data_IF_269501381725
#
_entry.id   IF_269501381725
#
_cell.length_a   1.000
_cell.length_b   1.000
_cell.length_c   1.000
_cell.angle_alpha   90.00
_cell.angle_beta   90.00
_cell.angle_gamma   90.00
#
_symmetry.space_group_name_H-M   'P 1'
#
loop_
_entity.id
_entity.type
_entity.pdbx_description
1 polymer ?
#
# COMPACT_ATOMS: atom_id res chain seq x y z
N UNK A 1 -1.68 -28.23 -39.91
CA UNK A 1 -1.53 -27.71 -38.53
C UNK A 1 -1.83 -28.68 -38.06
N UNK A 2 0.01 -28.69 -36.53
CA UNK A 2 0.05 -29.74 -35.88
C UNK A 2 -0.46 -28.80 -34.26
N UNK A 3 -0.18 -30.24 -33.31
CA UNK A 3 -1.15 -29.57 -31.99
C UNK A 3 0.17 -28.74 -31.16
N UNK A 4 1.37 -29.19 -31.78
CA UNK A 4 2.05 -28.03 -31.22
C UNK A 4 2.03 -26.55 -31.96
N UNK A 5 1.39 -26.84 -32.94
CA UNK A 5 1.56 -25.20 -33.50
C UNK A 5 0.65 -24.25 -33.39
N UNK A 6 -0.38 -24.99 -32.74
CA UNK A 6 -1.72 -23.92 -32.23
C UNK A 6 -1.16 -23.18 -30.74
N UNK A 7 -0.64 -25.00 -29.79
CA UNK A 7 -0.30 -23.91 -28.74
C UNK A 7 0.91 -23.28 -28.84
N UNK A 8 1.95 -23.48 -29.54
CA UNK A 8 2.50 -22.03 -29.80
C UNK A 8 2.01 -21.02 -30.11
N UNK A 9 1.07 -20.81 -30.78
CA UNK A 9 0.31 -19.45 -31.19
C UNK A 9 -0.71 -18.91 -29.95
N UNK A 10 -1.13 -20.00 -29.11
CA UNK A 10 -1.85 -19.37 -28.29
C UNK A 10 -0.58 -19.10 -27.06
N UNK A 11 0.20 -19.46 -26.55
CA UNK A 11 1.41 -19.42 -25.67
C UNK A 11 1.92 -18.05 -26.36
N UNK A 12 2.01 -17.80 -27.83
CA UNK A 12 2.72 -16.53 -27.70
C UNK A 12 1.71 -15.18 -28.12
N UNK A 13 0.25 -15.53 -27.61
CA UNK A 13 -1.13 -14.48 -27.54
C UNK A 13 -0.99 -14.36 -26.16
N UNK A 14 -0.99 -15.06 -25.28
CA UNK A 14 -0.67 -14.84 -23.73
C UNK A 14 0.25 -13.93 -23.36
N UNK A 15 1.46 -14.67 -24.16
CA UNK A 15 3.04 -13.99 -23.60
C UNK A 15 2.83 -12.29 -24.72
N UNK A 16 2.48 -11.95 -25.67
CA UNK A 16 2.31 -10.98 -25.88
C UNK A 16 1.46 -9.29 -25.76
N UNK A 17 0.41 -10.18 -24.71
CA UNK A 17 -0.52 -8.89 -24.32
C UNK A 17 0.04 -8.68 -23.07
N UNK A 18 1.62 -9.25 -22.57
CA UNK A 18 2.14 -8.68 -21.00
C UNK A 18 3.61 -8.22 -21.68
N UNK A 19 3.99 -8.05 -22.48
CA UNK A 19 4.69 -7.25 -23.03
C UNK A 19 5.08 -5.82 -24.04
N UNK A 20 3.79 -5.05 -24.33
CA UNK A 20 3.64 -4.09 -24.63
C UNK A 20 3.16 -3.34 -23.76
N UNK A 21 2.84 -3.54 -22.71
CA UNK A 21 2.82 -2.52 -21.37
C UNK A 21 4.25 -1.89 -20.96
N UNK A 22 4.41 -0.87 -22.21
CA UNK A 22 5.76 0.55 -21.56
C UNK A 22 5.43 0.51 -20.21
N UNK A 23 6.68 0.07 -19.29
CA UNK A 23 6.63 -0.20 -17.73
C UNK A 23 5.88 0.85 -16.94
N UNK A 24 4.45 1.15 -16.67
CA UNK A 24 3.97 2.25 -15.99
C UNK A 24 4.77 2.53 -14.90
N UNK A 25 4.64 3.95 -14.48
CA UNK A 25 5.49 4.54 -13.59
C UNK A 25 5.04 3.77 -11.87
N UNK A 26 6.55 3.74 -11.13
CA UNK A 26 5.53 3.86 -9.79
C UNK A 26 5.69 5.14 -9.06
N UNK A 27 4.13 5.82 -8.73
CA UNK A 27 3.89 7.06 -8.46
C UNK A 27 4.33 7.05 -7.01
N UNK A 28 4.68 8.19 -6.30
CA UNK A 28 4.62 8.19 -5.13
C UNK A 28 3.92 9.15 -4.81
N UNK A 29 2.68 9.44 -4.17
CA UNK A 29 1.80 10.80 -3.59
C UNK A 29 1.82 11.52 -2.60
N UNK A 30 2.36 12.60 -3.00
CA UNK A 30 2.54 13.68 -1.75
C UNK A 30 1.82 14.09 -1.55
N UNK A 31 0.92 13.99 -0.15
CA UNK A 31 -0.51 14.52 0.70
C UNK A 31 0.34 15.31 1.28
N UNK A 32 0.96 16.11 0.93
CA UNK A 32 1.87 17.42 1.49
C UNK A 32 1.81 17.01 3.24
N UNK A 33 1.21 17.98 3.65
CA UNK A 33 0.83 17.93 5.13
C UNK A 33 0.09 16.64 5.73
N UNK A 34 -0.97 15.99 4.60
CA UNK A 34 -1.38 15.10 5.13
C UNK A 34 -0.81 13.70 5.46
N UNK A 35 0.54 13.66 5.43
CA UNK A 35 1.41 12.37 5.59
C UNK A 35 2.81 13.23 6.24
N UNK A 36 3.21 11.56 6.99
CA UNK A 36 4.48 11.46 7.46
C UNK A 36 5.46 11.60 6.26
N UNK A 37 6.49 12.90 6.79
CA UNK A 37 8.05 12.75 5.94
C UNK A 37 8.73 12.34 6.19
N UNK A 38 8.83 11.20 7.21
CA UNK A 38 10.00 10.22 6.91
C UNK A 38 9.27 9.12 6.10
N UNK A 39 8.03 8.45 6.01
CA UNK A 39 7.55 7.55 5.18
C UNK A 39 7.42 8.58 3.81
N UNK A 40 7.03 9.33 3.17
CA UNK A 40 7.13 10.24 2.02
C UNK A 40 9.14 9.63 1.36
N UNK A 41 9.64 10.07 2.67
CA UNK A 41 11.39 10.53 2.28
C UNK A 41 11.58 8.68 2.43
N UNK A 42 11.21 7.66 3.25
CA UNK A 42 11.67 6.63 3.03
C UNK A 42 11.48 5.90 1.58
N UNK A 43 9.97 5.70 1.28
CA UNK A 43 9.68 5.06 0.04
C UNK A 43 10.43 5.85 -1.25
N UNK A 44 11.08 7.67 -1.24
CA UNK A 44 11.53 7.84 -2.16
C UNK A 44 12.63 7.63 -1.97
N UNK A 45 13.65 7.16 -1.33
CA UNK A 45 14.75 6.50 -1.26
C UNK A 45 14.89 5.32 -2.16
N UNK A 46 13.93 4.18 -1.55
CA UNK A 46 13.91 2.53 -2.28
C UNK A 46 13.20 2.55 -3.27
N UNK A 47 12.63 3.41 -3.70
CA UNK A 47 11.88 2.97 -5.23
C UNK A 47 12.26 3.39 -6.20
N UNK A 48 13.85 4.84 -6.12
CA UNK A 48 14.40 4.98 -7.32
C UNK A 48 15.14 4.26 -8.30
N UNK A 49 15.19 4.57 -9.75
CA UNK A 49 15.27 5.49 -10.03
C UNK A 49 13.79 5.74 -11.11
N UNK A 50 12.70 4.82 -10.54
CA UNK A 50 11.41 4.45 -11.30
C UNK A 50 10.37 4.85 -10.86
N UNK A 51 10.51 6.16 -9.83
CA UNK A 51 9.61 6.34 -8.80
C UNK A 51 9.37 7.75 -9.68
N UNK A 52 7.99 8.47 -9.78
CA UNK A 52 7.54 9.55 -9.92
C UNK A 52 7.18 10.19 -8.91
N UNK A 53 7.37 11.21 -8.67
CA UNK A 53 6.48 11.71 -7.47
C UNK A 53 5.29 12.51 -7.99
N UNK A 54 4.05 12.63 -7.59
CA UNK A 54 3.10 13.45 -8.04
C UNK A 54 2.30 14.14 -6.55
N UNK A 55 1.30 15.26 -6.82
CA UNK A 55 0.61 15.49 -6.12
C UNK A 55 -0.61 15.06 -6.57
N UNK A 56 -2.10 14.83 -5.98
CA UNK A 56 -3.39 14.49 -6.00
C UNK A 56 -3.64 15.06 -7.35
N UNK A 57 -3.63 16.49 -8.25
CA UNK A 57 -3.91 16.91 -9.39
C UNK A 57 -3.41 16.19 -10.29
N UNK A 58 -2.28 16.00 -10.23
CA UNK A 58 -1.24 15.50 -11.43
C UNK A 58 -0.73 13.93 -10.98
N UNK A 59 -1.54 13.01 -10.52
CA UNK A 59 -1.25 11.63 -10.79
C UNK A 59 -1.25 11.35 -11.93
N UNK A 60 -0.26 10.39 -12.91
CA UNK A 60 -0.15 9.72 -13.89
C UNK A 60 -0.97 8.89 -14.12
N UNK A 61 -1.21 7.82 -14.75
CA UNK A 61 -1.06 6.38 -15.30
C UNK A 61 0.07 5.80 -14.80
N UNK A 62 -0.95 4.97 -13.98
CA UNK A 62 0.52 4.35 -12.95
C UNK A 62 0.33 2.43 -12.97
N UNK A 63 1.50 1.77 -12.65
CA UNK A 63 1.40 0.55 -12.44
C UNK A 63 0.42 0.07 -10.71
N UNK A 64 1.49 1.15 -9.87
CA UNK A 64 1.89 1.02 -8.76
C UNK A 64 1.52 2.42 -7.93
N UNK A 65 0.49 3.05 -7.38
CA UNK A 65 0.77 4.30 -6.72
C UNK A 65 0.73 3.92 -5.29
N UNK A 66 1.85 4.41 -3.97
CA UNK A 66 2.29 5.06 -3.09
C UNK A 66 1.41 5.72 -2.54
N UNK A 67 0.58 5.37 -1.40
CA UNK A 67 0.25 6.22 -0.65
C UNK A 67 1.23 6.50 1.18
N UNK A 68 2.03 7.21 1.20
CA UNK A 68 2.94 7.16 2.51
C UNK A 68 2.00 7.53 3.53
N UNK A 69 1.88 6.69 4.74
CA UNK A 69 1.60 7.01 6.07
C UNK A 69 0.67 8.39 6.38
N UNK A 70 -0.55 8.40 5.48
CA UNK A 70 -1.92 9.03 5.66
C UNK A 70 -2.24 9.29 6.76
N UNK A 71 -1.82 10.64 7.36
CA UNK A 71 -2.79 11.32 8.35
C UNK A 71 -4.04 12.00 8.09
N UNK A 72 -4.42 12.21 6.56
CA UNK A 72 -5.59 13.36 6.43
C UNK A 72 -5.65 12.88 5.05
N UNK A 73 -6.83 11.72 4.44
CA UNK A 73 -7.01 11.96 3.06
C UNK A 73 -7.84 12.84 2.84
N UNK A 74 -7.66 14.27 2.24
CA UNK A 74 -9.08 14.53 1.98
C UNK A 74 -9.94 14.05 0.57
N UNK A 75 -11.35 14.19 0.55
CA UNK A 75 -12.08 14.01 -0.32
C UNK A 75 -11.64 13.33 -1.72
N UNK A 76 -10.58 14.85 -2.25
CA UNK A 76 -10.24 14.94 -3.72
C UNK A 76 -9.41 13.90 -3.81
N UNK A 77 -8.26 13.66 -2.85
CA UNK A 77 -7.44 12.16 -2.79
C UNK A 77 -7.96 11.38 -2.96
N UNK A 78 -8.63 11.00 -1.91
CA UNK A 78 -9.33 9.86 -1.83
C UNK A 78 -10.04 9.53 -3.06
N UNK A 79 -10.64 10.38 -3.86
CA UNK A 79 -11.14 9.87 -5.37
C UNK A 79 -10.07 10.03 -5.89
N UNK A 80 -8.91 10.47 -6.50
CA UNK A 80 -7.72 10.01 -6.85
C UNK A 80 -6.81 8.61 -7.03
N UNK A 81 -7.19 7.94 -5.47
CA UNK A 81 -6.76 6.91 -5.83
C UNK A 81 -7.63 6.04 -5.96
N UNK A 82 -8.94 6.34 -5.51
CA UNK A 82 -9.92 5.12 -6.17
C UNK A 82 -10.04 5.47 -7.76
N UNK A 83 -9.62 6.42 -8.58
CA UNK A 83 -9.59 6.45 -9.96
C UNK A 83 -8.22 5.47 -10.34
N UNK A 84 -7.43 5.39 -9.68
CA UNK A 84 -5.97 4.97 -10.07
C UNK A 84 -6.34 3.29 -10.20
N UNK A 85 -7.02 2.73 -8.80
CA UNK A 85 -7.91 1.35 -8.33
C UNK A 85 -8.60 0.87 -9.80
N UNK A 86 -9.52 1.78 -9.80
CA UNK A 86 -10.33 1.48 -11.21
C UNK A 86 -9.67 1.29 -12.56
N UNK A 87 -8.23 2.19 -12.97
CA UNK A 87 -7.81 1.92 -13.83
C UNK A 87 -6.51 0.66 -14.21
N UNK A 88 -6.72 -0.17 -12.71
CA UNK A 88 -5.84 -0.92 -12.55
C UNK A 88 -4.69 -1.47 -11.95
N UNK A 89 -4.69 0.15 -11.59
CA UNK A 89 -3.18 0.26 -10.44
C UNK A 89 -3.14 -0.73 -9.04
N UNK A 90 -2.31 -1.29 -8.71
CA UNK A 90 -1.99 -1.44 -7.27
C UNK A 90 -1.64 -0.15 -6.37
N UNK A 91 -2.52 -0.22 -5.24
CA UNK A 91 -2.86 1.40 -4.46
C UNK A 91 -1.77 0.41 -3.08
N UNK A 92 -0.71 0.87 -3.06
CA UNK A 92 -0.59 0.61 -1.09
C UNK A 92 -0.23 1.88 -0.85
N UNK A 93 -1.48 2.05 0.29
CA UNK A 93 -1.85 2.44 1.13
C UNK A 93 -1.54 2.36 2.84
N UNK A 94 -0.80 3.26 3.21
CA UNK A 94 -0.67 3.19 4.54
C UNK A 94 -1.32 3.97 5.29
N UNK A 95 -1.60 3.72 7.02
CA UNK A 95 -2.49 5.27 7.08
C UNK A 95 -1.44 5.37 8.79
N UNK A 96 -1.09 5.98 8.84
CA UNK A 96 -0.64 6.85 10.01
C UNK A 96 -1.80 7.59 10.64
N UNK A 97 -2.82 7.51 10.63
CA UNK A 97 -4.09 7.79 11.93
C UNK A 97 -4.00 7.46 13.14
N UNK A 98 -3.09 6.72 13.65
CA UNK A 98 -3.06 6.27 15.02
C UNK A 98 -2.72 7.34 15.47
N UNK A 99 -2.10 8.62 14.24
CA UNK A 99 -0.73 9.57 15.19
C UNK A 99 -2.11 10.66 15.39
N UNK A 100 -3.28 10.46 14.87
CA UNK A 100 -4.45 11.90 15.18
C UNK A 100 -5.05 11.46 16.70
N UNK A 101 -5.45 12.87 17.03
CA UNK A 101 -6.63 13.00 17.97
C UNK A 101 -7.99 12.20 17.51
N UNK A 102 -8.86 12.09 18.81
CA UNK A 102 -9.70 11.16 18.36
C UNK A 102 -10.85 12.08 17.57
N UNK A 103 -10.99 12.88 16.85
CA UNK A 103 -11.95 13.79 15.84
C UNK A 103 -11.47 13.42 14.68
N UNK A 104 -10.17 13.76 14.62
CA UNK A 104 -9.79 13.91 13.52
C UNK A 104 -9.22 12.17 12.79
N UNK A 105 -9.57 11.43 13.47
CA UNK A 105 -9.35 9.27 13.63
C UNK A 105 -10.48 9.81 13.19
N UNK A 106 -11.45 9.93 13.54
CA UNK A 106 -13.21 9.73 13.27
C UNK A 106 -13.47 10.32 11.94
N UNK A 107 -12.91 11.30 11.64
CA UNK A 107 -12.77 11.76 10.26
C UNK A 107 -12.36 10.81 8.89
N UNK A 108 -10.58 10.34 9.17
CA UNK A 108 -9.85 9.92 8.76
C UNK A 108 -10.79 8.09 8.55
N UNK A 109 -11.18 7.29 9.55
CA UNK A 109 -12.21 6.58 9.76
C UNK A 109 -13.11 6.60 8.41
N UNK A 110 -14.04 7.66 8.17
CA UNK A 110 -14.65 7.57 7.67
C UNK A 110 -14.64 7.60 6.23
N UNK A 111 -13.48 8.53 6.01
CA UNK A 111 -13.18 8.46 4.33
C UNK A 111 -12.72 7.04 4.56
N UNK A 112 -11.73 6.18 4.94
CA UNK A 112 -11.13 4.39 4.64
C UNK A 112 -12.37 3.97 4.82
N UNK A 113 -13.38 4.20 5.63
CA UNK A 113 -14.58 3.12 4.96
C UNK A 113 -15.15 3.61 3.91
N UNK A 114 -15.50 4.71 3.83
CA UNK A 114 -16.36 5.56 2.37
C UNK A 114 -15.82 5.73 1.31
N UNK A 115 -15.05 5.78 1.29
CA UNK A 115 -13.71 5.77 -0.35
C UNK A 115 -13.05 4.14 -0.56
N UNK A 116 -12.51 3.75 0.32
CA UNK A 116 -12.02 2.29 0.04
C UNK A 116 -12.36 1.17 0.94
N UNK A 117 -13.67 1.50 1.77
CA UNK A 117 -14.52 -0.14 2.16
C UNK A 117 -13.67 -0.51 2.86
N UNK A 118 -12.65 0.11 3.95
CA UNK A 118 -11.71 -0.18 4.87
C UNK A 118 -12.62 -0.12 6.45
N UNK A 119 -12.60 -1.23 7.02
CA UNK A 119 -13.04 -0.62 8.50
C UNK A 119 -11.64 -0.72 9.10
N UNK A 120 -11.89 0.23 10.21
CA UNK A 120 -10.84 -0.06 11.16
C UNK A 120 -11.22 0.39 12.38
N UNK A 121 -10.79 -0.03 13.67
CA UNK A 121 -10.97 -0.11 15.30
C UNK A 121 -10.36 1.06 15.42
N UNK A 122 -10.35 1.29 16.67
CA UNK A 122 -9.00 2.48 17.37
C UNK A 122 -8.19 2.35 17.62
N UNK A 123 -7.12 3.12 17.59
CA UNK A 123 -5.38 3.22 17.44
C UNK A 123 -5.08 2.66 18.54
N UNK A 124 -3.91 1.49 18.51
CA UNK A 124 -3.52 1.14 19.72
C UNK A 124 -2.04 1.31 19.49
N UNK A 125 -1.47 1.76 20.94
CA UNK A 125 -0.05 2.44 21.03
C UNK A 125 0.77 1.02 21.73
N UNK A 126 2.14 0.78 20.97
CA UNK A 126 2.59 -0.27 20.93
C UNK A 126 3.31 0.03 22.35
N UNK A 127 4.39 1.19 22.37
CA UNK A 127 4.77 1.72 23.45
C UNK A 127 4.24 1.93 25.01
N UNK A 128 5.23 1.00 26.37
CA UNK A 128 6.28 0.84 26.47
C UNK A 128 6.15 -0.76 26.38
N UNK A 129 5.46 -1.30 25.13
CA UNK A 129 5.81 -2.58 25.53
C UNK A 129 7.19 -3.17 24.92
N UNK A 130 7.58 -4.52 24.79
CA UNK A 130 8.22 -5.02 24.39
C UNK A 130 8.43 -4.89 22.70
N UNK A 131 10.02 -4.96 21.76
CA UNK A 131 10.12 -4.03 20.93
C UNK A 131 8.92 -4.76 19.61
N UNK A 132 8.02 -3.93 19.09
CA UNK A 132 7.11 -4.76 18.44
C UNK A 132 7.15 -4.76 17.09
N UNK A 133 6.58 -6.19 16.40
CA UNK A 133 7.11 -6.33 15.03
C UNK A 133 5.53 -6.63 14.48
N UNK A 134 5.60 -5.71 13.32
CA UNK A 134 4.37 -6.58 12.70
C UNK A 134 4.56 -8.01 12.09
N UNK A 135 4.16 -8.51 11.96
CA UNK A 135 4.40 -10.14 11.43
C UNK A 135 3.36 -9.99 9.95
N UNK A 136 4.31 -10.13 8.70
CA UNK A 136 3.44 -10.39 7.89
C UNK A 136 3.68 -11.86 6.96
N UNK A 137 2.54 -11.82 6.33
CA UNK A 137 2.57 -13.36 5.78
C UNK A 137 2.51 -13.37 4.31
N UNK A 138 2.25 -11.98 3.88
CA UNK A 138 2.66 -11.74 2.25
C UNK A 138 3.28 -10.64 2.63
N UNK A 139 4.13 -10.66 0.72
CA UNK A 139 4.11 -11.65 -0.15
C UNK A 139 4.77 -12.74 0.19
N UNK A 140 5.82 -12.77 1.45
CA UNK A 140 6.16 -13.69 1.73
C UNK A 140 6.24 -13.62 3.80
N UNK A 141 6.69 -14.49 4.47
CA UNK A 141 6.60 -14.50 6.32
C UNK A 141 8.02 -13.31 6.64
N UNK A 142 7.55 -12.38 6.87
CA UNK A 142 8.19 -11.33 7.08
C UNK A 142 8.29 -10.41 9.01
N UNK A 143 9.24 -10.36 9.76
CA UNK A 143 8.59 -9.52 10.38
C UNK A 143 9.36 -8.06 10.89
N UNK A 144 8.45 -6.79 10.50
CA UNK A 144 9.09 -5.45 10.48
C UNK A 144 8.67 -4.94 11.88
N UNK A 145 9.32 -4.55 12.38
CA UNK A 145 9.56 -3.48 13.26
C UNK A 145 8.99 -2.25 13.05
N UNK A 146 7.56 -2.11 14.49
CA UNK A 146 7.26 -1.04 14.45
C UNK A 146 7.71 -0.32 16.03
N UNK A 147 7.64 0.81 16.15
CA UNK A 147 7.73 2.13 17.21
C UNK A 147 7.06 2.58 17.94
N UNK A 148 5.67 2.44 17.11
CA UNK A 148 4.41 3.42 17.50
C UNK A 148 3.44 3.17 17.61
N UNK A 149 2.33 3.23 16.70
CA UNK A 149 0.97 3.23 17.10
C UNK A 149 0.45 2.13 15.84
N UNK A 150 -0.41 1.29 15.97
CA UNK A 150 -1.07 0.80 14.66
C UNK A 150 -2.47 1.26 14.92
N UNK A 151 -2.91 0.86 13.44
CA UNK A 151 -4.79 0.79 13.11
C UNK A 151 -5.25 -0.53 12.74
N UNK A 152 -5.56 -0.84 13.82
CA UNK A 152 -5.74 -2.64 13.84
C UNK A 152 -7.49 -2.55 12.80
N UNK A 153 -7.41 -3.40 11.96
CA UNK A 153 -8.78 -3.70 11.11
C UNK A 153 -10.17 -4.35 11.74
N UNK A 154 -11.12 -3.41 11.55
CA UNK A 154 -12.04 -4.35 12.02
C UNK A 154 -12.75 -5.37 11.02
N UNK A 155 -13.97 -5.97 11.39
CA UNK A 155 -14.23 -6.93 10.63
C UNK A 155 -14.88 -6.53 8.88
N UNK A 156 -13.99 -7.43 8.30
CA UNK A 156 -14.10 -6.93 6.84
C UNK A 156 -13.65 -7.99 5.70
N UNK A 157 -14.59 -8.21 4.44
CA UNK A 157 -13.76 -8.86 3.26
C UNK A 157 -12.24 -8.34 2.65
N UNK A 158 -11.18 -9.21 2.68
CA UNK A 158 -10.32 -9.30 2.11
C UNK A 158 -8.96 -10.56 2.64
N UNK A 159 -8.08 -10.68 2.40
CA UNK A 159 -6.98 -10.95 2.84
C UNK A 159 -6.11 -10.57 3.72
N UNK A 160 -6.45 -10.76 5.24
CA UNK A 160 -5.24 -10.56 5.93
C UNK A 160 -4.27 -10.71 5.88
N UNK A 161 -2.78 -9.96 5.79
CA UNK A 161 -1.87 -9.74 5.35
C UNK A 161 -0.29 -9.65 6.65
N UNK A 162 -0.84 -8.73 7.19
CA UNK A 162 0.19 -8.24 8.64
C UNK A 162 -0.75 -8.44 10.02
N UNK A 163 -0.15 -8.91 11.11
CA UNK A 163 -0.59 -8.65 12.50
C UNK A 163 0.09 -8.30 13.49
N UNK A 164 0.24 -7.68 14.47
CA UNK A 164 0.77 -7.31 15.70
C UNK A 164 0.07 -7.96 16.67
N UNK A 165 0.52 -8.57 18.17
CA UNK A 165 -0.63 -8.93 19.01
C UNK A 165 -1.66 -9.69 18.65
N UNK A 166 -1.80 -10.37 17.78
CA UNK A 166 -3.04 -11.40 17.30
C UNK A 166 -4.18 -10.43 16.31
N UNK A 167 -3.93 -9.02 16.98
CA UNK A 167 -4.42 -7.91 15.79
C UNK A 167 -4.32 -7.62 14.38
N UNK A 168 -5.41 -7.81 13.81
CA UNK A 168 -4.93 -7.45 12.12
C UNK A 168 -4.62 -6.27 12.07
N UNK A 169 -3.85 -5.56 11.10
CA UNK A 169 -3.00 -4.62 10.70
C UNK A 169 -2.58 -4.31 9.36
N UNK A 170 -2.72 -4.84 8.31
CA UNK A 170 -2.68 -5.08 6.93
C UNK A 170 -3.71 -6.21 6.19
N UNK A 171 -4.13 -5.68 4.83
CA UNK A 171 -5.13 -6.56 4.37
C UNK A 171 -4.00 -5.85 2.87
N UNK A 172 -4.90 -7.28 1.75
CA UNK A 172 -4.62 -6.88 0.56
C UNK A 172 -6.12 -7.59 0.16
N UNK A 173 -6.75 -6.85 -0.99
CA UNK A 173 -7.90 -7.10 -1.70
C UNK A 173 -8.08 -6.94 -3.38
N UNK A 174 -8.12 -7.08 -4.08
CA UNK A 174 -9.44 -6.95 -5.51
C UNK A 174 -10.16 -5.60 -4.87
N UNK A 175 -9.89 -4.34 -5.58
CA UNK A 175 -10.87 -3.22 -5.73
C UNK A 175 -11.13 -3.10 -7.10
N UNK A 176 -11.99 -2.85 -7.52
CA UNK A 176 -12.48 -2.84 -9.13
C UNK A 176 -11.22 -3.38 -10.15
N UNK A 177 -10.49 -3.23 -10.83
CA UNK A 177 -9.75 -3.41 -11.92
C UNK A 177 -8.09 -3.44 -11.10
N UNK A 178 -8.29 -3.04 -9.96
CA UNK A 178 -6.84 -2.98 -8.87
C UNK A 178 -6.79 -3.32 -7.99
N UNK A 179 -5.38 -3.58 -7.01
CA UNK A 179 -5.66 -4.33 -5.95
C UNK A 179 -5.43 -3.14 -5.35
N UNK A 180 -5.86 -3.03 -3.74
CA UNK A 180 -5.70 -2.33 -2.67
C UNK A 180 -4.69 -3.27 -1.41
N UNK A 181 -3.33 -2.55 -1.02
CA UNK A 181 -2.81 -2.90 -0.21
C UNK A 181 -3.03 -1.87 1.15
N UNK A 182 -3.65 -2.43 2.10
CA UNK A 182 -3.69 -1.30 2.94
C UNK A 182 -2.82 -1.73 4.43
N UNK A 183 -1.78 -0.58 4.89
CA UNK A 183 -1.09 -1.08 6.23
C UNK A 183 -1.73 0.31 7.15
N UNK A 184 -2.14 -0.25 8.22
CA UNK A 184 -2.45 -0.08 9.53
C UNK A 184 -0.71 0.78 10.77
N UNK A 185 0.09 0.06 9.83
CA UNK A 185 1.33 0.18 10.18
C UNK A 185 2.07 0.87 9.82
N UNK A 186 2.86 2.01 9.75
CA UNK A 186 3.25 2.39 8.23
C UNK A 186 4.93 2.05 8.47
N UNK A 187 5.56 1.37 7.01
CA UNK A 187 6.57 1.06 6.50
C UNK A 187 7.39 1.41 6.21
N UNK A 188 6.99 2.64 5.75
CA UNK A 188 7.87 3.86 5.93
C UNK A 188 8.86 4.36 6.68
N UNK A 189 8.54 4.71 7.89
CA UNK A 189 9.59 5.08 8.80
C UNK A 189 10.72 4.39 8.88
N UNK A 190 10.22 2.77 8.57
CA UNK A 190 11.48 1.77 8.53
C UNK A 190 11.78 2.07 7.39
N UNK A 191 11.55 2.04 6.13
CA UNK A 191 12.41 1.84 4.66
C UNK A 191 13.56 3.21 5.41
N UNK A 192 12.85 4.72 5.25
CA UNK A 192 13.98 5.75 5.94
C UNK A 192 15.23 5.87 6.53
N UNK A 193 14.63 4.92 7.94
CA UNK A 193 15.75 4.30 8.81
C UNK A 193 16.66 3.28 8.25
N UNK A 194 16.55 3.00 7.06
CA UNK A 194 17.21 1.98 6.24
C UNK A 194 17.13 0.44 6.76
N UNK A 195 16.04 0.18 6.84
CA UNK A 195 15.80 -1.30 7.55
C UNK A 195 16.10 -2.33 6.62
N UNK A 196 16.54 -2.85 6.26
CA UNK A 196 16.92 -4.26 5.31
C UNK A 196 16.01 -5.04 4.69
N UNK A 197 15.12 -5.43 6.67
CA UNK A 197 13.73 -6.33 6.26
C UNK A 197 12.52 -5.43 5.42
N UNK A 198 12.38 -4.64 5.89
CA UNK A 198 11.32 -3.47 5.07
C UNK A 198 11.39 -3.16 4.21
N UNK A 199 12.70 -3.01 3.24
CA UNK A 199 13.21 -2.60 1.96
C UNK A 199 13.06 -3.77 1.56
N UNK A 200 13.38 -4.48 1.79
CA UNK A 200 13.23 -6.41 0.98
C UNK A 200 12.21 -6.42 0.88
N UNK A 201 10.90 -6.40 1.90
CA UNK A 201 9.54 -7.04 1.79
C UNK A 201 8.59 -6.04 1.21
N UNK A 202 9.12 -4.64 1.01
CA UNK A 202 8.67 -3.73 -0.05
C UNK A 202 9.27 -3.85 -1.29
N UNK A 203 10.42 -4.38 -1.72
CA UNK A 203 10.83 -4.98 -3.22
C UNK A 203 9.68 -5.91 -3.43
N UNK A 204 9.42 -6.89 -2.72
CA UNK A 204 9.07 -8.21 -2.97
C UNK A 204 7.49 -8.08 -2.93
N UNK A 205 6.71 -6.61 -2.58
CA UNK A 205 5.35 -6.92 -2.95
C UNK A 205 5.27 -5.47 -3.97
N UNK A 206 6.28 -5.12 -4.70
CA UNK A 206 6.47 -4.43 -5.86
C UNK A 206 7.06 -5.52 -7.13
N UNK A 207 7.72 -6.75 -6.60
CA UNK A 207 7.69 -7.53 -7.85
C UNK A 207 6.36 -8.36 -7.97
N UNK A 208 5.33 -8.28 -7.13
CA UNK A 208 4.34 -8.92 -7.48
C UNK A 208 3.29 -8.46 -8.79
N UNK A 209 3.68 -7.14 -8.65
CA UNK A 209 2.71 -5.89 -9.64
C UNK A 209 3.16 -5.72 -10.82
N UNK A 210 5.02 -6.05 -10.88
CA UNK A 210 5.22 -5.48 -11.92
C UNK A 210 5.15 -6.18 -13.22
#
# INVERSE_FOLDING_TARGET
MTRRQFLATTAAVVSSGHRLRGRWPRVLLDLQGGCLRESLAGYARVCQPRLVRADTSSIPHCAVLLVPAALEISPVAARAIVRCLHAGATVVLESAAGFLDERAFRTERAVLRDYFGITVESPVRLWPRQTPYVDFLWPYAAKLRDFSRVVPLGPQAGEQIGWVDGLPVALQRRSGRGTLIFLGSPVGPALWAGDADATRWLSAVLATVS
#
